data_IF_538721976725
#
_entry.id   IF_538721976725
#
_cell.length_a   1.000
_cell.length_b   1.000
_cell.length_c   1.000
_cell.angle_alpha   90.00
_cell.angle_beta   90.00
_cell.angle_gamma   90.00
#
_symmetry.space_group_name_H-M   'P 1'
#
loop_
_entity.id
_entity.type
_entity.pdbx_description
1 polymer ?
#
# COMPACT_ATOMS: atom_id res chain seq x y z
N UNK A 1 -9.07 7.40 20.97
CA UNK A 1 -9.92 7.15 20.40
C UNK A 1 -10.50 7.69 18.82
N UNK A 2 -10.83 7.63 17.36
CA UNK A 2 -10.56 7.73 16.23
C UNK A 2 -11.43 9.44 16.55
N UNK A 3 -10.61 10.49 16.36
CA UNK A 3 -10.87 12.04 16.16
C UNK A 3 -11.11 12.74 14.95
N UNK A 4 -10.59 12.01 13.70
CA UNK A 4 -10.46 11.59 12.25
C UNK A 4 -10.96 10.69 11.24
N UNK A 5 -11.33 11.21 9.88
CA UNK A 5 -11.60 10.05 8.99
C UNK A 5 -10.21 10.72 8.23
N UNK A 6 -9.63 9.27 7.84
CA UNK A 6 -8.27 9.44 6.96
C UNK A 6 -8.24 8.31 5.72
N UNK A 7 -8.35 8.53 4.60
CA UNK A 7 -8.35 7.82 3.53
C UNK A 7 -7.44 6.40 3.83
N UNK A 8 -7.88 5.24 3.57
CA UNK A 8 -7.10 4.19 3.33
C UNK A 8 -5.74 4.44 2.52
N UNK A 9 -6.07 5.07 1.04
CA UNK A 9 -5.55 5.22 0.44
C UNK A 9 -4.71 6.36 0.40
N UNK A 10 -3.33 7.24 -0.15
CA UNK A 10 -3.33 8.43 -0.16
C UNK A 10 -3.72 9.14 -1.34
N UNK A 11 -4.94 10.33 -1.16
CA UNK A 11 -5.41 11.19 -2.14
C UNK A 11 -4.92 11.26 -3.29
N UNK A 12 -3.07 12.35 -2.85
CA UNK A 12 -2.46 12.19 -4.22
C UNK A 12 -2.18 11.14 -5.11
N UNK A 13 -2.53 9.56 -5.10
CA UNK A 13 -1.97 9.17 -5.68
C UNK A 13 -2.74 9.37 -6.78
N UNK A 14 -4.20 10.13 -6.48
CA UNK A 14 -5.23 10.11 -7.46
C UNK A 14 -5.80 11.76 -8.50
N UNK A 15 -6.13 11.37 -9.29
CA UNK A 15 -6.81 12.82 -9.86
C UNK A 15 -7.52 13.35 -8.77
N UNK A 16 -7.95 14.41 -9.15
CA UNK A 16 -9.29 15.11 -7.90
C UNK A 16 -10.17 14.75 -8.22
N UNK A 17 -10.31 14.70 -9.56
CA UNK A 17 -11.97 14.02 -10.03
C UNK A 17 -12.18 12.64 -9.76
N UNK A 18 -11.25 11.74 -8.95
CA UNK A 18 -11.31 10.34 -8.89
C UNK A 18 -11.38 10.50 -7.70
N UNK A 19 -11.26 11.46 -6.40
CA UNK A 19 -11.39 11.87 -4.96
C UNK A 19 -12.70 11.11 -4.18
N UNK A 20 -13.43 11.08 -4.72
CA UNK A 20 -14.65 11.27 -3.90
C UNK A 20 -15.08 10.10 -3.38
N UNK A 21 -14.86 8.77 -4.02
CA UNK A 21 -15.21 7.53 -3.26
C UNK A 21 -14.14 6.76 -3.01
N UNK A 22 -12.81 7.44 -2.64
CA UNK A 22 -12.00 6.71 -1.69
C UNK A 22 -12.74 6.28 -0.20
N UNK A 23 -11.96 4.96 -0.36
CA UNK A 23 -12.32 4.33 0.93
C UNK A 23 -11.57 5.40 2.36
N UNK A 24 -12.76 5.16 3.46
CA UNK A 24 -12.01 6.24 4.44
C UNK A 24 -12.44 5.27 5.81
N UNK A 25 -11.29 5.69 6.33
CA UNK A 25 -11.32 4.87 8.06
C UNK A 25 -11.31 5.68 9.32
N UNK A 26 -11.79 5.46 10.44
CA UNK A 26 -11.70 6.27 11.47
C UNK A 26 -10.23 6.44 11.71
N UNK A 27 -9.43 7.40 12.03
CA UNK A 27 -8.12 7.56 12.46
C UNK A 27 -8.12 8.23 13.93
N UNK A 28 -6.62 8.43 15.29
CA UNK A 28 -6.78 8.93 15.45
C UNK A 28 -5.38 9.82 14.94
N UNK A 29 -5.39 11.45 15.87
CA UNK A 29 -3.88 11.94 14.95
C UNK A 29 -2.80 11.20 15.06
N UNK A 30 -2.46 10.84 15.42
CA UNK A 30 -1.48 10.11 15.98
C UNK A 30 -1.41 9.01 14.87
N UNK A 31 -1.94 7.91 14.72
CA UNK A 31 -1.66 7.18 13.61
C UNK A 31 -1.96 8.36 12.02
N UNK A 32 -2.81 8.97 11.95
CA UNK A 32 -2.76 9.60 10.66
C UNK A 32 -1.33 10.49 10.46
N UNK A 33 -0.88 11.34 11.38
CA UNK A 33 0.07 11.77 11.51
C UNK A 33 1.45 10.96 11.14
N UNK A 34 1.74 9.34 11.41
CA UNK A 34 2.69 8.59 11.04
C UNK A 34 2.08 8.01 10.08
N UNK A 35 1.32 7.85 9.14
CA UNK A 35 0.68 7.30 8.07
C UNK A 35 1.09 8.63 6.96
N UNK A 36 0.93 9.90 7.44
CA UNK A 36 1.24 11.01 6.07
C UNK A 36 2.66 11.25 6.02
N UNK A 37 3.39 10.92 7.23
CA UNK A 37 5.15 10.68 6.92
C UNK A 37 5.64 9.89 6.29
N UNK A 38 4.89 8.65 5.54
CA UNK A 38 5.20 7.19 5.18
C UNK A 38 4.91 8.02 3.75
N UNK A 39 3.62 8.34 3.08
CA UNK A 39 2.45 8.78 2.51
C UNK A 39 4.02 10.12 1.88
N UNK A 40 4.36 11.38 2.08
CA UNK A 40 4.95 11.92 1.97
C UNK A 40 6.16 11.40 0.60
N UNK A 41 6.90 10.36 1.85
CA UNK A 41 7.95 9.64 1.01
C UNK A 41 7.44 8.74 0.00
N UNK A 42 6.78 8.05 -0.20
CA UNK A 42 5.74 6.78 -0.99
C UNK A 42 5.63 7.48 -2.31
N UNK A 43 4.72 8.72 -2.09
CA UNK A 43 4.02 9.63 -3.05
C UNK A 43 5.31 9.94 -4.18
N UNK A 44 6.42 10.48 -3.67
CA UNK A 44 8.26 10.90 -4.10
C UNK A 44 8.51 9.71 -4.76
N UNK A 45 8.44 8.30 -4.53
CA UNK A 45 9.31 7.19 -5.14
C UNK A 45 7.91 6.39 -6.21
N UNK A 46 6.93 6.08 -5.73
CA UNK A 46 6.48 5.13 -6.53
C UNK A 46 6.12 5.30 -7.62
N UNK A 47 5.95 6.56 -7.85
CA UNK A 47 5.93 6.93 -9.49
C UNK A 47 7.39 6.83 -10.69
N UNK A 48 8.29 6.44 -9.93
CA UNK A 48 9.69 6.42 -10.95
C UNK A 48 9.37 5.05 -11.31
N UNK A 49 8.97 3.79 -10.53
CA UNK A 49 8.83 1.90 -10.94
C UNK A 49 7.08 2.26 -11.78
N UNK A 50 6.54 3.25 -12.16
CA UNK A 50 5.51 3.02 -12.60
C UNK A 50 4.81 3.22 -13.79
N UNK A 51 4.03 2.75 -14.53
CA UNK A 51 3.19 2.45 -15.71
C UNK A 51 2.09 3.23 -16.28
N UNK A 52 1.17 3.47 -14.78
CA UNK A 52 0.02 4.46 -14.95
C UNK A 52 0.27 5.57 -15.09
N UNK A 53 -0.91 6.38 -16.38
CA UNK A 53 -0.34 7.99 -16.28
C UNK A 53 -0.65 8.64 -15.24
N UNK A 54 -1.36 8.26 -14.28
CA UNK A 54 -0.74 9.56 -12.88
C UNK A 54 0.24 9.22 -12.27
N UNK A 55 1.15 8.27 -12.81
CA UNK A 55 2.56 8.54 -11.99
C UNK A 55 3.62 9.29 -13.12
N UNK A 56 3.23 9.40 -14.47
CA UNK A 56 4.00 10.74 -15.39
C UNK A 56 3.53 12.15 -14.66
N UNK A 57 2.08 12.13 -14.34
CA UNK A 57 1.54 13.37 -14.27
C UNK A 57 2.19 13.61 -12.89
N UNK A 58 2.62 12.97 -11.84
CA UNK A 58 2.61 12.94 -10.58
C UNK A 58 4.36 13.64 -10.79
N UNK A 59 4.70 12.32 -11.56
CA UNK A 59 6.67 12.85 -11.65
C UNK A 59 6.74 14.41 -12.31
N UNK A 60 6.17 14.76 -13.33
CA UNK A 60 5.54 15.99 -13.93
C UNK A 60 5.67 16.83 -13.12
N UNK A 61 4.99 16.94 -12.51
CA UNK A 61 4.22 18.04 -11.51
C UNK A 61 4.63 18.21 -9.82
N UNK A 62 4.14 16.89 -9.40
CA UNK A 62 3.81 16.96 -7.61
C UNK A 62 5.03 16.26 -7.00
N UNK A 63 6.19 15.70 -7.88
CA UNK A 63 6.95 15.09 -7.17
C UNK A 63 8.18 16.26 -7.39
N UNK A 64 8.54 17.23 -8.47
CA UNK A 64 8.95 18.17 -8.61
C UNK A 64 8.91 19.05 -7.23
N UNK A 65 7.75 19.12 -6.83
CA UNK A 65 7.22 20.41 -6.10
C UNK A 65 7.70 19.97 -4.61
N UNK A 66 7.22 18.63 -4.44
CA UNK A 66 7.58 17.87 -3.35
C UNK A 66 8.66 17.92 -2.72
N UNK A 67 9.88 17.69 -4.00
CA UNK A 67 11.41 17.69 -3.67
C UNK A 67 11.84 18.94 -3.22
N UNK A 68 10.86 19.65 -4.19
CA UNK A 68 11.37 21.47 -4.17
C UNK A 68 11.68 21.99 -2.34
N UNK A 69 10.20 21.76 -1.89
CA UNK A 69 9.98 21.71 -0.68
C UNK A 69 10.56 21.05 0.57
N UNK A 70 10.91 19.49 0.08
CA UNK A 70 12.08 19.11 1.12
C UNK A 70 13.13 18.94 1.00
N UNK A 71 14.25 19.46 0.78
CA UNK A 71 15.47 19.22 0.50
C UNK A 71 16.27 18.18 1.10
N UNK A 72 15.82 18.04 2.62
CA UNK A 72 16.31 16.70 3.09
C UNK A 72 15.78 15.53 2.03
N UNK A 73 14.82 15.27 1.74
CA UNK A 73 14.41 13.80 0.89
C UNK A 73 14.68 14.12 -0.25
N UNK A 74 15.12 15.23 -1.02
CA UNK A 74 15.76 15.45 -2.29
C UNK A 74 17.32 15.15 -2.18
N UNK A 75 17.75 15.38 -1.22
CA UNK A 75 19.39 14.83 -1.22
C UNK A 75 19.58 13.89 -1.03
N UNK A 76 18.44 12.61 -0.15
CA UNK A 76 18.56 11.42 0.35
C UNK A 76 18.75 10.50 -0.86
N UNK A 77 17.03 11.24 -1.76
CA UNK A 77 16.49 10.04 -3.00
C UNK A 77 17.99 10.23 -4.07
N UNK A 78 18.38 11.63 -3.95
CA UNK A 78 19.79 11.70 -5.29
C UNK A 78 20.87 10.82 -4.90
N UNK A 79 21.07 10.40 -4.08
CA UNK A 79 22.15 9.38 -3.04
C UNK A 79 21.93 8.03 -3.85
N UNK A 80 20.23 7.97 -3.37
CA UNK A 80 19.98 6.66 -4.23
C UNK A 80 19.86 5.92 -5.49
N UNK A 81 19.75 7.13 -6.56
CA UNK A 81 19.33 6.40 -7.76
C UNK A 81 20.89 6.13 -8.46
N UNK A 82 20.76 5.23 -9.03
CA UNK A 82 21.84 4.43 -10.21
C UNK A 82 21.47 3.82 -11.49
N UNK A 83 21.96 3.42 -11.92
CA UNK A 83 21.65 2.70 -13.69
C UNK A 83 22.12 1.29 -13.11
N UNK A 84 20.97 0.38 -13.64
CA UNK A 84 21.15 -1.30 -13.89
C UNK A 84 21.00 -1.34 -15.26
N UNK A 85 22.27 -2.24 -15.58
CA UNK A 85 21.42 -3.22 -16.92
C UNK A 85 20.73 -4.50 -16.32
N UNK A 86 19.03 -4.32 -17.27
CA UNK A 86 18.25 -4.83 -17.28
C UNK A 86 17.87 -5.61 -18.30
N UNK A 87 17.89 -7.01 -18.44
CA UNK A 87 17.81 -7.86 -19.51
C UNK A 87 15.62 -7.49 -19.66
N UNK A 88 15.75 -6.83 -21.40
CA UNK A 88 14.20 -5.99 -21.86
C UNK A 88 13.77 -7.28 -22.61
N UNK A 89 12.54 -7.05 -23.31
CA UNK A 89 12.38 -8.09 -24.03
C UNK A 89 13.13 -8.33 -25.14
N UNK A 90 13.38 -9.39 -26.13
CA UNK A 90 13.80 -9.70 -27.18
C UNK A 90 15.27 -9.93 -26.81
N UNK A 91 16.07 -9.98 -25.83
CA UNK A 91 17.12 -10.38 -24.76
C UNK A 91 18.01 -9.06 -24.75
N UNK A 92 17.70 -7.73 -25.15
CA UNK A 92 18.44 -6.48 -24.96
C UNK A 92 19.10 -6.28 -24.06
N UNK A 93 20.13 -5.80 -24.02
CA UNK A 93 20.09 -5.19 -22.52
C UNK A 93 20.10 -3.74 -22.26
N UNK A 94 18.88 -3.52 -21.76
CA UNK A 94 18.76 -1.45 -21.45
C UNK A 94 19.67 -1.28 -20.05
N UNK A 95 20.10 -0.07 -20.22
CA UNK A 95 20.48 1.04 -19.00
C UNK A 95 19.20 1.09 -18.64
N UNK A 96 18.86 0.91 -17.32
CA UNK A 96 17.71 1.86 -16.55
C UNK A 96 18.03 2.72 -15.33
N UNK A 97 17.63 3.90 -15.15
CA UNK A 97 17.68 4.49 -14.38
C UNK A 97 16.54 3.48 -12.86
N UNK A 98 17.62 3.46 -11.78
CA UNK A 98 16.88 2.64 -10.51
C UNK A 98 17.14 3.98 -9.62
N UNK A 99 16.25 3.94 -8.21
CA UNK A 99 15.88 4.35 -7.32
C UNK A 99 15.92 3.68 -6.05
N UNK A 100 16.39 3.79 -5.06
CA UNK A 100 16.40 3.09 -4.06
C UNK A 100 15.04 3.48 -2.85
N UNK A 101 14.52 2.32 -3.36
CA UNK A 101 13.15 2.20 -2.13
C UNK A 101 13.37 1.54 -0.62
N UNK A 102 13.01 2.28 0.08
CA UNK A 102 13.30 2.30 1.49
C UNK A 102 12.08 1.03 2.12
N UNK A 103 12.45 -0.19 2.16
CA UNK A 103 11.65 -1.05 2.35
C UNK A 103 10.45 -1.27 3.34
N UNK A 104 11.24 -0.75 4.70
CA UNK A 104 11.02 -0.47 6.07
C UNK A 104 9.39 0.18 6.00
N UNK A 105 10.07 1.12 5.41
CA UNK A 105 8.77 2.44 5.17
C UNK A 105 7.51 2.05 4.13
N UNK A 106 7.75 0.89 3.48
CA UNK A 106 7.20 0.24 2.25
C UNK A 106 6.09 -0.50 2.93
N UNK A 107 6.78 -1.56 3.74
CA UNK A 107 6.37 -2.38 5.02
C UNK A 107 5.12 -1.72 5.84
N UNK A 108 5.90 -0.62 6.55
CA UNK A 108 4.91 0.12 7.54
C UNK A 108 3.80 0.42 6.94
N UNK A 109 3.95 1.41 5.90
CA UNK A 109 2.96 2.18 4.61
C UNK A 109 1.65 0.92 4.83
N UNK A 110 2.08 -0.30 4.04
CA UNK A 110 0.90 -1.40 3.67
C UNK A 110 0.67 -1.81 5.18
N UNK A 111 0.95 -2.02 6.03
CA UNK A 111 0.16 -2.40 7.60
C UNK A 111 -0.55 -0.96 7.39
N UNK A 112 -0.68 -0.46 7.61
CA UNK A 112 -1.50 0.58 7.61
C UNK A 112 -2.16 0.82 6.76
N UNK A 113 -2.63 0.14 5.30
CA UNK A 113 -3.49 0.29 3.76
C UNK A 113 -3.97 -1.14 4.42
N UNK A 114 -3.68 -2.30 4.77
CA UNK A 114 -4.05 -3.55 5.17
C UNK A 114 -5.25 -3.78 6.32
N UNK A 115 -4.82 -2.65 7.53
CA UNK A 115 -5.40 -2.45 8.58
C UNK A 115 -6.70 -1.98 7.94
N UNK A 116 -6.57 -0.57 7.05
CA UNK A 116 -7.61 0.20 6.77
C UNK A 116 -8.57 -0.98 6.16
N UNK A 117 -8.32 -1.33 4.78
CA UNK A 117 -9.18 -2.26 4.68
C UNK A 117 -9.85 -3.40 5.16
N UNK A 118 -9.45 -3.89 6.04
CA UNK A 118 -9.99 -4.81 7.03
C UNK A 118 -11.17 -3.99 7.61
N UNK A 119 -10.85 -3.01 8.26
CA UNK A 119 -11.91 -2.04 8.96
C UNK A 119 -13.20 -1.64 7.36
N UNK A 120 -12.61 -1.05 6.22
CA UNK A 120 -13.67 -0.63 5.28
C UNK A 120 -14.73 -1.81 5.14
N UNK A 121 -14.09 -3.29 4.84
CA UNK A 121 -14.61 -4.14 3.93
C UNK A 121 -15.67 -5.19 5.09
N UNK A 122 -15.19 -5.40 6.37
CA UNK A 122 -15.32 -6.52 6.90
C UNK A 122 -15.73 -5.54 8.35
N UNK A 123 -15.58 -4.74 9.32
CA UNK A 123 -15.84 -3.56 9.93
C UNK A 123 -14.78 -4.19 11.31
N UNK A 124 -13.84 -4.76 10.60
CA UNK A 124 -12.98 -5.55 12.03
C UNK A 124 -11.93 -4.76 12.09
N UNK A 125 -11.63 -4.59 13.33
CA UNK A 125 -10.63 -3.74 13.83
C UNK A 125 -9.44 -4.45 14.17
N UNK A 126 -8.61 -4.43 14.10
CA UNK A 126 -7.05 -4.61 13.95
C UNK A 126 -5.89 -3.96 15.27
N UNK A 127 -5.48 -4.74 16.06
CA UNK A 127 -4.76 -3.39 17.38
C UNK A 127 -3.78 -3.45 16.08
N UNK A 128 -2.25 -2.37 16.96
CA UNK A 128 -1.17 -2.19 16.31
C UNK A 128 -0.21 -3.14 16.44
N UNK A 129 -0.90 -3.75 17.56
CA UNK A 129 0.10 -5.08 17.79
C UNK A 129 -0.08 -6.07 16.33
N UNK A 130 -0.31 -6.26 16.10
CA UNK A 130 -0.91 -7.09 15.04
C UNK A 130 0.35 -7.53 14.08
N UNK A 131 0.95 -8.53 13.80
CA UNK A 131 2.32 -8.90 13.22
C UNK A 131 1.56 -8.96 11.90
N UNK A 132 1.87 -8.61 10.70
CA UNK A 132 1.63 -8.34 9.39
C UNK A 132 3.19 -8.34 8.35
N UNK A 133 2.80 -9.37 7.25
CA UNK A 133 4.55 -9.34 6.68
C UNK A 133 3.98 -9.39 5.33
N UNK A 134 4.82 -8.19 4.84
CA UNK A 134 4.51 -7.69 3.25
C UNK A 134 5.65 -7.88 2.76
N UNK A 135 5.25 -8.27 1.33
CA UNK A 135 6.39 -9.24 0.21
C UNK A 135 5.89 -8.60 -1.04
N UNK A 136 6.84 -8.60 -2.00
CA UNK A 136 6.83 -8.09 -3.50
C UNK A 136 6.95 -9.01 -4.18
N UNK A 137 5.83 -10.36 -4.53
CA UNK A 137 5.70 -11.34 -5.12
C UNK A 137 6.69 -11.06 -6.79
N UNK A 138 7.45 -12.53 -6.34
CA UNK A 138 8.45 -12.35 -8.40
C UNK A 138 6.74 -13.16 -8.87
N UNK A 139 6.59 -13.33 -10.48
CA UNK A 139 5.55 -13.57 -11.45
C UNK A 139 5.30 -15.02 -10.86
N UNK A 140 6.14 -15.75 -10.24
CA UNK A 140 5.51 -17.21 -9.96
C UNK A 140 4.86 -17.30 -8.53
N UNK A 141 5.62 -15.92 -7.78
CA UNK A 141 4.39 -15.67 -6.05
C UNK A 141 3.45 -15.08 -6.51
N UNK A 142 3.14 -14.33 -7.67
CA UNK A 142 1.75 -13.90 -8.22
C UNK A 142 0.93 -15.09 -8.64
N UNK A 143 1.70 -15.88 -9.64
CA UNK A 143 0.53 -17.34 -9.47
C UNK A 143 -0.09 -18.00 -7.53
N UNK A 144 0.98 -17.95 -7.22
CA UNK A 144 0.65 -18.77 -5.63
C UNK A 144 -0.31 -17.69 -5.22
N UNK A 145 -0.01 -16.27 -5.36
CA UNK A 145 -1.35 -15.76 -4.32
C UNK A 145 -2.91 -15.37 -4.86
N UNK A 146 -2.53 -16.11 -6.51
CA UNK A 146 -3.54 -16.39 -7.52
C UNK A 146 -4.61 -17.63 -7.03
N UNK A 147 -4.03 -18.43 -6.43
CA UNK A 147 -4.23 -19.45 -6.05
C UNK A 147 -4.69 -19.64 -4.94
N UNK A 148 -3.96 -19.11 -3.74
CA UNK A 148 -4.24 -18.46 -3.05
C UNK A 148 -5.75 -18.02 -2.21
N UNK A 149 -6.39 -16.55 -3.09
CA UNK A 149 -7.31 -16.18 -3.48
C UNK A 149 -8.64 -17.23 -4.04
N UNK A 150 -8.58 -18.20 -5.08
CA UNK A 150 -9.11 -19.08 -5.35
C UNK A 150 -9.51 -19.90 -4.68
N UNK A 151 -8.79 -20.45 -3.20
CA UNK A 151 -9.12 -21.64 -2.43
C UNK A 151 -9.56 -21.39 -1.64
N UNK A 152 -9.40 -19.74 -1.00
CA UNK A 152 -10.12 -19.30 0.24
C UNK A 152 -11.47 -18.68 0.50
N UNK A 153 -12.94 -19.22 1.44
CA UNK A 153 -13.56 -18.63 1.32
C UNK A 153 -14.29 -17.65 0.99
N UNK A 154 -15.63 -17.18 1.22
CA UNK A 154 -16.90 -16.48 0.80
C UNK A 154 -16.46 -14.90 1.04
N UNK A 155 -15.50 -14.60 1.80
CA UNK A 155 -15.50 -13.12 2.41
C UNK A 155 -14.21 -12.75 1.28
N UNK A 156 -14.42 -12.26 -0.23
CA UNK A 156 -13.33 -12.02 -1.00
C UNK A 156 -14.04 -10.51 -1.29
N UNK A 157 -12.89 -9.70 -1.72
CA UNK A 157 -13.15 -8.47 -2.26
C UNK A 157 -12.13 -8.46 -3.11
N UNK A 158 -12.45 -7.65 -4.73
CA UNK A 158 -11.60 -7.11 -5.89
C UNK A 158 -12.40 -6.06 -6.21
N UNK A 159 -11.22 -4.54 -6.05
CA UNK A 159 -11.85 -3.00 -6.27
C UNK A 159 -10.44 -2.54 -6.61
N UNK A 160 -11.10 -1.69 -7.61
CA UNK A 160 -10.52 -1.13 -8.95
C UNK A 160 -10.75 0.58 -8.61
N UNK A 161 -9.58 1.74 -7.99
CA UNK A 161 -10.11 2.87 -7.68
C UNK A 161 -9.27 3.86 -9.16
N UNK A 162 -9.78 4.61 -9.13
CA UNK A 162 -9.29 5.88 -9.81
C UNK A 162 -8.89 5.56 -11.47
N UNK A 163 -10.07 4.52 -12.19
CA UNK A 163 -8.40 4.50 -13.58
C UNK A 163 -7.87 3.14 -13.33
N UNK A 164 -7.93 2.37 -12.32
CA UNK A 164 -6.81 1.38 -11.83
C UNK A 164 -5.53 2.18 -11.56
N UNK A 165 -5.36 3.15 -11.52
CA UNK A 165 -4.71 3.65 -10.07
C UNK A 165 -4.22 3.30 -8.75
N UNK A 166 -4.66 2.46 -8.46
CA UNK A 166 -4.81 1.41 -7.18
C UNK A 166 -5.72 0.17 -7.53
N UNK A 167 -5.33 -0.74 -7.54
CA UNK A 167 -6.42 -2.13 -7.57
C UNK A 167 -5.74 -3.34 -6.21
N UNK A 168 -6.73 -3.76 -5.46
CA UNK A 168 -5.99 -4.81 -5.01
C UNK A 168 -7.18 -5.68 -4.40
N UNK A 169 -7.36 -6.93 -4.35
CA UNK A 169 -7.52 -8.19 -3.45
C UNK A 169 -7.73 -8.37 -2.65
N UNK A 170 -8.55 -8.81 -1.80
CA UNK A 170 -8.53 -9.58 -0.58
C UNK A 170 -9.41 -10.65 0.04
N UNK A 171 -9.00 -11.35 0.91
CA UNK A 171 -9.49 -12.73 1.40
C UNK A 171 -9.26 -12.33 2.58
N UNK A 172 -10.48 -13.19 3.38
CA UNK A 172 -10.27 -13.34 5.08
C UNK A 172 -11.14 -14.50 5.51
N UNK A 173 -10.04 -15.36 6.16
CA UNK A 173 -10.77 -16.90 6.58
C UNK A 173 -11.71 -16.57 7.56
N UNK A 174 -12.49 -17.68 7.08
CA UNK A 174 -13.86 -17.68 7.92
C UNK A 174 -13.66 -18.11 9.41
N UNK A 175 -12.52 -19.29 9.32
CA UNK A 175 -12.13 -20.06 10.12
C UNK A 175 -11.76 -19.19 11.37
N UNK A 176 -10.54 -18.66 10.82
CA UNK A 176 -9.93 -17.92 11.44
C UNK A 176 -9.88 -16.26 11.06
N UNK A 177 -10.86 -15.29 11.75
CA UNK A 177 -11.16 -14.04 11.41
C UNK A 177 -10.18 -13.15 11.63
N UNK A 178 -9.56 -13.72 12.07
CA UNK A 178 -7.83 -12.82 12.41
C UNK A 178 -7.10 -12.96 10.94
N UNK A 179 -6.96 -13.79 10.53
CA UNK A 179 -6.53 -14.17 9.09
C UNK A 179 -6.78 -13.66 8.16
N UNK A 180 -6.18 -12.59 7.37
CA UNK A 180 -6.57 -11.94 5.82
C UNK A 180 -5.40 -11.89 5.13
N UNK A 181 -5.69 -12.05 3.35
CA UNK A 181 -4.54 -11.62 2.36
C UNK A 181 -4.72 -10.43 1.49
N UNK A 182 -3.55 -9.77 1.20
CA UNK A 182 -4.24 -8.85 0.30
C UNK A 182 -3.29 -8.31 -0.72
N UNK A 183 -3.45 -8.26 -1.66
CA UNK A 183 -2.37 -7.92 -3.02
C UNK A 183 -2.66 -6.69 -3.62
N UNK A 184 -2.20 -5.80 -3.47
CA UNK A 184 -2.42 -4.32 -3.60
C UNK A 184 -1.65 -3.61 -4.82
N UNK A 185 -1.76 -3.59 -5.50
CA UNK A 185 -1.22 -2.70 -6.79
C UNK A 185 -1.15 -1.78 -7.12
N UNK A 186 -0.09 -0.77 -6.90
CA UNK A 186 -0.55 0.85 -7.03
C UNK A 186 0.13 1.60 -8.32
N UNK A 187 -0.54 2.24 -9.36
CA UNK A 187 0.21 3.00 -10.23
C UNK A 187 0.70 2.06 -11.30
N UNK A 188 -0.29 0.97 -11.26
CA UNK A 188 0.15 -0.04 -12.13
C UNK A 188 2.10 -0.76 -12.16
N UNK A 189 2.45 -0.55 -11.45
CA UNK A 189 3.72 -0.87 -11.27
C UNK A 189 4.02 -1.49 -10.01
N UNK A 190 3.93 -1.50 -8.73
CA UNK A 190 4.25 -2.29 -7.34
C UNK A 190 3.20 -3.01 -7.36
N UNK A 191 3.08 -4.08 -7.21
CA UNK A 191 2.18 -5.23 -6.59
C UNK A 191 2.76 -5.20 -5.22
N UNK A 192 2.16 -5.55 -4.05
CA UNK A 192 2.52 -6.07 -2.69
C UNK A 192 1.78 -6.91 -2.15
N UNK A 193 1.99 -7.68 -1.52
CA UNK A 193 1.11 -8.68 -0.87
C UNK A 193 1.31 -8.77 0.62
N UNK A 194 0.09 -8.66 1.44
CA UNK A 194 0.07 -8.34 2.69
C UNK A 194 -0.20 -9.70 3.09
N UNK A 195 0.12 -10.14 4.31
CA UNK A 195 -0.65 -11.00 4.68
C UNK A 195 -0.86 -11.14 6.58
N UNK A 196 -1.95 -11.21 6.96
CA UNK A 196 -2.01 -10.80 7.95
C UNK A 196 -2.23 -11.81 8.99
N UNK A 197 -1.29 -12.34 10.08
CA UNK A 197 -1.62 -13.44 10.53
C UNK A 197 -2.24 -13.33 12.35
N UNK A 198 -3.51 -13.78 12.19
CA UNK A 198 -4.02 -13.74 13.51
C UNK A 198 -4.05 -14.56 14.55
N UNK A 199 -3.16 -15.24 15.09
CA UNK A 199 -3.30 -15.20 16.27
C UNK A 199 -3.24 -14.64 17.51
N UNK A 200 -2.78 -13.48 17.14
CA UNK A 200 -2.78 -12.39 18.32
C UNK A 200 -4.04 -11.71 18.69
N UNK A 201 -5.02 -12.08 17.96
CA UNK A 201 -5.98 -11.61 17.65
C UNK A 201 -7.54 -12.12 18.31
N UNK A 202 -7.06 -13.60 18.88
CA UNK A 202 -8.38 -14.32 19.99
C UNK A 202 -7.89 -13.89 21.05
N UNK A 203 -6.87 -12.92 21.82
CA UNK A 203 -7.04 -12.69 23.01
C UNK A 203 -7.42 -11.36 23.17
N UNK A 204 -7.18 -10.40 22.31
CA UNK A 204 -7.24 -8.94 23.13
C UNK A 204 -8.60 -8.53 21.75
N UNK A 205 -9.68 -8.87 21.42
CA UNK A 205 -10.92 -8.94 21.50
C UNK A 205 -11.59 -8.08 22.34
N UNK A 206 -11.44 -7.65 23.84
CA UNK A 206 -12.24 -7.13 24.38
C UNK A 206 -12.69 -5.74 23.84
N UNK A 207 -14.12 -5.72 24.23
CA UNK A 207 -14.94 -5.11 23.66
C UNK A 207 -14.47 -3.58 24.11
N UNK A 208 -13.59 -2.95 25.17
CA UNK A 208 -12.81 -1.83 25.72
C UNK A 208 -11.94 -1.28 25.28
N UNK A 209 -11.33 -1.91 24.15
CA UNK A 209 -10.49 -1.22 23.47
C UNK A 209 -10.81 -0.53 22.58
N UNK A 210 -11.53 0.57 22.14
CA UNK A 210 -11.33 1.97 21.60
C UNK A 210 -10.17 2.87 20.82
N UNK A 211 -9.07 1.63 20.46
CA UNK A 211 -8.10 2.05 19.68
C UNK A 211 -8.41 2.15 18.31
N UNK A 212 -8.78 2.71 17.16
CA UNK A 212 -8.59 2.87 15.62
C UNK A 212 -7.37 2.81 15.38
N UNK A 213 -6.87 1.77 13.95
CA UNK A 213 -5.59 2.02 13.92
C UNK A 213 -5.32 2.83 12.45
#
# INVERSE_FOLDING_TARGET
MATTADHVFPRELFQKEQRDSLPKVPSCNKCNNEKSRLEHYLLSVLPFGATHQNAHKALSIDVKKRLGNNKKLHNELRKGFGYKQVLAKGNILERRLTIKLDSDILHEFIGFIGRGLIWHHWGKYLPLSCSYKTFTPSPIGMEFVSDLFNLTSTLRVDVRLGDDTVRYKGVMSEIDDGISIWAIQMLGGITVADECQGHIFKKEFRSDDNGFA
#
